data_IF_399950069540
#
_entry.id   IF_399950069540
#
_cell.length_a   1.000
_cell.length_b   1.000
_cell.length_c   1.000
_cell.angle_alpha   90.00
_cell.angle_beta   90.00
_cell.angle_gamma   90.00
#
_symmetry.space_group_name_H-M   'P 1'
#
loop_
_entity.id
_entity.type
_entity.pdbx_description
1 polymer ?
#
# COMPACT_ATOMS: atom_id res chain seq x y z
N UNK A 1 11.38 25.90 -26.51
CA UNK A 1 11.04 24.96 -27.12
C UNK A 1 11.59 23.67 -26.06
N UNK A 2 12.30 23.64 -25.62
CA UNK A 2 13.25 22.78 -24.77
C UNK A 2 12.62 23.04 -23.40
N UNK A 3 12.04 24.01 -23.05
CA UNK A 3 11.69 24.17 -21.82
C UNK A 3 9.91 23.74 -21.15
N UNK A 4 9.56 23.45 -22.52
CA UNK A 4 7.89 22.20 -22.95
C UNK A 4 8.37 21.01 -22.70
N UNK A 5 9.80 20.72 -23.13
CA UNK A 5 10.01 19.43 -23.15
C UNK A 5 9.98 19.12 -21.81
N UNK A 6 10.86 19.57 -21.29
CA UNK A 6 11.36 19.93 -20.12
C UNK A 6 9.93 19.22 -19.17
N UNK A 7 9.23 20.29 -18.84
CA UNK A 7 8.15 20.34 -18.00
C UNK A 7 7.05 18.92 -18.35
N UNK A 8 7.04 18.31 -20.04
CA UNK A 8 6.32 17.52 -20.05
C UNK A 8 6.93 16.06 -19.85
N UNK A 9 8.16 15.88 -19.69
CA UNK A 9 8.72 15.00 -18.87
C UNK A 9 8.81 15.26 -17.05
N UNK A 10 8.39 16.27 -16.58
CA UNK A 10 8.85 16.07 -15.27
C UNK A 10 7.27 16.21 -15.12
N UNK A 11 6.55 16.61 -15.31
CA UNK A 11 4.99 16.52 -14.89
C UNK A 11 4.06 14.67 -15.59
N UNK A 12 4.33 14.46 -16.48
CA UNK A 12 4.45 13.03 -16.79
C UNK A 12 5.30 11.95 -15.69
N UNK A 13 6.25 12.23 -15.14
CA UNK A 13 7.03 11.33 -14.15
C UNK A 13 6.27 11.71 -13.13
N UNK A 14 5.84 12.85 -12.31
CA UNK A 14 5.04 13.13 -11.73
C UNK A 14 4.00 12.11 -11.45
N UNK A 15 3.17 12.33 -12.75
CA UNK A 15 2.03 11.68 -13.01
C UNK A 15 2.33 9.98 -13.00
N UNK A 16 2.73 9.55 -13.24
CA UNK A 16 2.85 8.33 -13.10
C UNK A 16 3.52 7.59 -11.89
N UNK A 17 3.98 8.84 -10.97
CA UNK A 17 4.92 8.41 -9.67
C UNK A 17 3.74 8.91 -8.80
N UNK A 18 2.55 9.73 -8.47
CA UNK A 18 1.33 9.88 -8.08
C UNK A 18 0.35 8.73 -8.05
N UNK A 19 0.11 8.04 -9.98
CA UNK A 19 -0.79 7.02 -10.23
C UNK A 19 -0.27 5.19 -9.51
N UNK A 20 1.09 5.33 -9.58
CA UNK A 20 1.89 4.17 -8.84
C UNK A 20 1.56 4.31 -7.39
N UNK A 21 1.76 4.86 -6.78
CA UNK A 21 1.49 4.89 -5.00
C UNK A 21 0.19 5.14 -5.13
N UNK A 22 -1.01 5.71 -5.49
CA UNK A 22 -2.48 5.03 -5.36
C UNK A 22 -2.64 3.94 -5.61
N UNK A 23 -1.89 3.37 -6.48
CA UNK A 23 -2.37 1.96 -7.11
C UNK A 23 -1.45 1.09 -6.29
N UNK A 24 -0.77 1.30 -5.31
CA UNK A 24 0.33 0.11 -4.53
C UNK A 24 -0.64 0.16 -3.56
N UNK A 25 -0.95 1.28 -2.74
CA UNK A 25 -1.79 1.07 -1.79
C UNK A 25 -2.99 0.69 -1.57
N UNK A 26 -4.08 0.95 -2.74
CA UNK A 26 -5.27 0.65 -2.91
C UNK A 26 -5.16 -0.65 -3.04
N UNK A 27 -4.16 -1.77 -4.17
CA UNK A 27 -3.84 -3.18 -3.87
C UNK A 27 -3.45 -3.87 -2.94
N UNK A 28 -2.68 -3.17 -2.02
CA UNK A 28 -2.50 -4.05 -0.85
C UNK A 28 -3.58 -3.54 0.45
N UNK A 29 -4.40 -2.76 0.45
CA UNK A 29 -5.82 -2.78 1.08
C UNK A 29 -6.68 -4.03 0.86
N UNK A 30 -6.57 -4.38 -0.15
CA UNK A 30 -7.71 -5.35 -0.98
C UNK A 30 -6.87 -6.92 -0.89
N UNK A 31 -5.16 -6.74 -0.88
CA UNK A 31 -4.45 -8.22 -0.83
C UNK A 31 -4.81 -9.16 0.37
N UNK A 32 -4.94 -10.25 0.48
CA UNK A 32 -5.17 -10.99 1.35
C UNK A 32 -3.78 -11.33 2.19
N UNK A 33 -3.67 -10.85 3.34
CA UNK A 33 -2.23 -10.53 4.24
C UNK A 33 -2.34 -11.40 5.45
N UNK A 34 -0.84 -11.19 5.93
CA UNK A 34 -0.68 -12.79 7.15
C UNK A 34 -1.59 -11.81 8.31
N UNK A 35 -1.47 -12.77 9.35
CA UNK A 35 -2.30 -12.07 10.60
C UNK A 35 -1.17 -11.37 11.18
N UNK A 36 0.06 -11.09 11.30
CA UNK A 36 0.81 -10.07 11.85
C UNK A 36 0.61 -8.56 11.29
N UNK A 37 0.47 -8.46 10.06
CA UNK A 37 0.49 -7.19 9.78
C UNK A 37 -0.85 -6.65 9.28
N UNK A 38 -2.36 -7.50 9.90
CA UNK A 38 -3.34 -7.93 9.71
C UNK A 38 -3.58 -6.38 9.99
N UNK A 39 -3.42 -5.36 11.25
CA UNK A 39 -3.95 -4.54 11.94
C UNK A 39 -3.10 -3.57 12.24
N UNK A 40 -1.77 -3.22 11.14
CA UNK A 40 -1.23 -2.35 11.42
C UNK A 40 -1.41 -0.97 11.14
N UNK A 41 -1.42 -0.14 12.12
CA UNK A 41 -1.64 1.29 12.43
C UNK A 41 -0.92 1.88 11.27
N UNK A 42 0.43 2.17 11.27
CA UNK A 42 0.80 2.71 10.31
C UNK A 42 0.66 2.63 9.36
N UNK A 43 0.53 1.43 8.86
CA UNK A 43 -0.19 1.17 7.33
C UNK A 43 -1.22 1.57 7.19
N UNK A 44 -1.85 1.71 8.33
CA UNK A 44 -3.60 2.40 7.95
C UNK A 44 -3.79 3.61 7.65
N UNK A 45 -3.27 4.78 9.03
CA UNK A 45 -2.59 6.03 8.89
C UNK A 45 -2.06 6.43 7.37
N UNK A 46 -1.00 5.61 6.88
CA UNK A 46 -0.32 6.03 5.71
C UNK A 46 -1.40 6.01 4.39
N UNK A 47 -1.98 4.73 4.62
CA UNK A 47 -2.75 4.70 3.39
C UNK A 47 -3.96 5.03 3.18
N UNK A 48 -4.57 5.76 4.23
CA UNK A 48 -5.31 6.77 4.29
C UNK A 48 -5.18 7.96 3.91
N UNK A 49 -3.82 8.48 4.72
CA UNK A 49 -3.27 9.56 4.02
C UNK A 49 -3.04 9.55 2.21
N UNK A 50 -2.42 8.96 1.67
CA UNK A 50 -2.67 8.66 0.10
C UNK A 50 -3.74 8.20 -0.66
N UNK A 51 -4.85 7.41 -0.24
CA UNK A 51 -5.56 6.85 -1.12
C UNK A 51 -6.99 7.73 -0.75
N UNK A 52 -7.37 8.06 0.65
CA UNK A 52 -8.33 8.85 1.09
C UNK A 52 -8.90 8.10 1.55
N UNK A 53 -8.87 6.78 1.71
CA UNK A 53 -9.91 5.38 2.16
C UNK A 53 -8.41 4.98 3.40
N UNK A 54 -9.49 4.13 4.66
CA UNK A 54 -8.86 3.63 5.88
C UNK A 54 -9.10 2.02 4.73
N UNK A 55 -7.84 1.45 5.20
CA UNK A 55 -8.45 -0.01 4.98
C UNK A 55 -9.47 -1.06 5.64
N UNK A 56 -10.60 -1.26 4.91
CA UNK A 56 -11.31 -2.03 5.20
C UNK A 56 -10.52 -3.64 5.53
N UNK A 57 -10.79 -3.57 7.19
CA UNK A 57 -10.59 -4.88 7.75
C UNK A 57 -11.55 -5.86 7.38
N UNK A 58 -12.65 -5.64 6.89
CA UNK A 58 -13.67 -6.94 6.54
C UNK A 58 -12.98 -7.57 5.15
N UNK A 59 -12.98 -6.58 4.36
CA UNK A 59 -12.76 -7.01 3.02
C UNK A 59 -11.06 -7.65 2.62
N UNK A 60 -10.00 -7.13 3.56
CA UNK A 60 -9.21 -7.98 3.92
C UNK A 60 -9.40 -9.16 4.58
N UNK A 61 -8.72 -9.82 4.09
CA UNK A 61 -9.20 -11.61 5.17
C UNK A 61 -7.40 -12.28 5.10
N UNK A 62 -6.98 -12.78 6.63
CA UNK A 62 -6.08 -13.34 6.60
C UNK A 62 -6.12 -14.25 5.45
N UNK A 63 -5.13 -14.90 4.50
CA UNK A 63 -5.31 -15.86 4.40
C UNK A 63 -3.80 -17.20 5.11
N UNK A 64 -3.70 -16.90 5.69
CA UNK A 64 -2.55 -17.54 6.52
C UNK A 64 -2.77 -17.74 7.90
N UNK A 65 -2.86 -18.23 9.18
CA UNK A 65 -3.02 -18.32 10.32
C UNK A 65 -2.01 -18.74 10.86
N UNK A 66 -1.27 -17.88 12.03
CA UNK A 66 -0.26 -18.76 12.63
C UNK A 66 1.03 -18.08 12.12
N UNK A 67 1.56 -17.77 13.20
CA UNK A 67 3.53 -17.27 13.08
C UNK A 67 4.48 -18.00 13.07
N UNK A 68 5.47 -18.37 11.46
CA UNK A 68 5.90 -19.19 11.61
C UNK A 68 7.23 -18.96 12.22
N UNK A 69 7.60 -17.98 13.22
CA UNK A 69 8.23 -17.65 14.05
C UNK A 69 7.94 -17.94 15.53
N UNK A 70 6.93 -18.24 15.66
CA UNK A 70 6.94 -18.93 16.86
C UNK A 70 7.46 -19.91 17.10
N UNK A 71 8.30 -20.69 16.69
CA UNK A 71 9.09 -21.49 16.92
C UNK A 71 9.14 -22.06 18.55
N UNK A 72 8.45 -22.57 19.29
CA UNK A 72 8.49 -22.92 20.71
C UNK A 72 10.01 -23.58 21.19
N UNK A 73 10.63 -22.70 21.48
CA UNK A 73 11.88 -23.14 22.37
C UNK A 73 11.52 -24.33 23.27
N UNK A 74 11.61 -25.65 22.06
CA UNK A 74 11.38 -26.88 23.00
C UNK A 74 13.10 -27.15 23.70
#
# INVERSE_FOLDING_TARGET
>A
MTTLLISLFVIGWVAAALIGTQAYFRGEQTKPIHERNWRSESFDQLAQSITGQSADFVDRVPAYSGDAFTSNSL
#
